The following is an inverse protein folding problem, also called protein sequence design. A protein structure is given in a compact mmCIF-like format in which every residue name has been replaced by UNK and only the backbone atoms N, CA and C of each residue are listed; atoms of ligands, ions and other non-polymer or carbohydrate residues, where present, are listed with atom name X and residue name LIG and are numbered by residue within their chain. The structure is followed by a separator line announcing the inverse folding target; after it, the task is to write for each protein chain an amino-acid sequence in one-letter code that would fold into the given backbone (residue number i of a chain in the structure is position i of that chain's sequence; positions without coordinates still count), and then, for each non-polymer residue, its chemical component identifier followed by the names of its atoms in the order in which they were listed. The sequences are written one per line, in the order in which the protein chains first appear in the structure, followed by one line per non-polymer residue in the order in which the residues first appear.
data_IF_279441965764
#
_entry.id   IF_279441965764
#
_cell.length_a   1.000
_cell.length_b   1.000
_cell.length_c   1.000
_cell.angle_alpha   90.00
_cell.angle_beta   90.00
_cell.angle_gamma   90.00
#
_symmetry.space_group_name_H-M   'P 1'
#
loop_
_entity.id
_entity.type
_entity.pdbx_description
1 polymer ?
#
# COMPACT_ATOMS: atom_id res chain seq x y z
N UNK A 1 -28.24 -5.27 -2.27
CA UNK A 1 -28.35 -5.27 -3.90
C UNK A 1 -29.69 -5.35 -4.22
N UNK A 2 -30.30 -6.20 -3.34
CA UNK A 2 -31.93 -5.63 -3.37
C UNK A 2 -32.68 -4.55 -4.22
N UNK A 3 -32.61 -3.44 -2.65
CA UNK A 3 -32.39 -2.26 -3.07
C UNK A 3 -31.59 -1.45 -3.91
N UNK A 4 -31.28 -1.81 -4.48
CA UNK A 4 -30.03 -0.89 -6.20
C UNK A 4 -28.57 -0.35 -5.10
N UNK A 5 -28.88 -0.47 -3.81
CA UNK A 5 -27.32 -0.25 -3.27
C UNK A 5 -26.28 -0.70 -3.66
N UNK A 6 -25.24 0.11 -4.34
CA UNK A 6 -23.80 -0.96 -4.92
C UNK A 6 -22.98 -0.67 -3.44
N UNK A 7 -21.76 -2.00 -2.92
CA UNK A 7 -21.35 -1.89 -2.25
C UNK A 7 -19.81 -1.77 -2.43
N UNK A 8 -19.21 -1.21 -1.72
CA UNK A 8 -17.39 -1.08 -1.99
C UNK A 8 -17.10 -1.67 -0.72
N UNK A 9 -15.63 -2.03 -0.91
CA UNK A 9 -15.25 -3.39 0.00
C UNK A 9 -13.82 -2.02 0.04
N UNK A 10 -12.97 -2.23 1.58
CA UNK A 10 -11.62 -1.87 1.66
C UNK A 10 -10.71 -2.69 1.48
N UNK A 11 -9.95 -2.35 0.55
CA UNK A 11 -8.82 -3.50 -0.04
C UNK A 11 -7.86 -3.21 0.92
N UNK A 12 -7.39 -3.85 2.00
CA UNK A 12 -5.58 -3.78 2.49
C UNK A 12 -5.08 -4.66 1.94
N UNK A 13 -4.26 -4.28 1.16
CA UNK A 13 -3.02 -5.34 0.21
C UNK A 13 -1.90 -4.69 0.40
N UNK A 14 -1.43 -3.36 1.05
CA UNK A 14 -0.28 -3.17 1.27
C UNK A 14 0.63 -3.86 2.34
N UNK A 15 -0.25 -4.38 3.08
CA UNK A 15 0.24 -5.14 4.50
C UNK A 15 -1.34 -6.00 5.18
N UNK A 16 -0.82 -7.00 6.44
CA UNK A 16 -1.60 -7.68 7.01
C UNK A 16 -1.85 -7.37 8.59
N UNK A 17 -2.35 -8.15 9.16
CA UNK A 17 -2.32 -8.10 10.95
C UNK A 17 -1.02 -8.87 11.27
N UNK A 18 -0.47 -8.91 12.15
CA UNK A 18 0.21 -9.83 12.73
C UNK A 18 0.21 -10.99 12.81
N UNK A 19 -1.45 -10.97 12.84
CA UNK A 19 -1.92 -12.16 13.30
C UNK A 19 -2.64 -12.97 12.27
N UNK A 20 -1.94 -12.46 11.01
CA UNK A 20 -2.48 -13.43 9.81
C UNK A 20 -1.79 -14.62 9.52
N UNK A 21 -2.51 -15.73 9.43
CA UNK A 21 -1.87 -17.11 9.41
C UNK A 21 -0.58 -17.06 8.64
N UNK A 22 -0.76 -16.30 7.18
CA UNK A 22 1.02 -16.08 6.64
C UNK A 22 1.82 -15.04 7.06
N UNK A 23 2.19 -14.46 8.42
CA UNK A 23 2.86 -13.60 8.69
C UNK A 23 3.14 -14.75 10.14
N UNK A 24 2.42 -15.40 11.12
CA UNK A 24 2.62 -16.25 11.93
C UNK A 24 3.62 -17.36 11.51
N UNK A 25 3.03 -17.74 10.29
CA UNK A 25 4.22 -19.61 9.40
C UNK A 25 5.72 -18.82 8.99
N UNK A 26 5.62 -17.52 8.23
CA UNK A 26 6.40 -16.83 7.63
C UNK A 26 7.57 -16.36 8.99
N UNK A 27 7.34 -16.31 10.31
CA UNK A 27 7.84 -15.58 11.04
C UNK A 27 8.92 -16.86 11.73
N UNK A 28 8.08 -17.90 11.53
CA UNK A 28 8.36 -19.16 12.80
C UNK A 28 9.99 -19.94 11.43
N UNK A 29 9.87 -19.71 10.34
CA UNK A 29 10.98 -20.76 9.65
C UNK A 29 11.22 -19.87 9.03
N UNK A 30 12.50 -19.88 7.99
CA UNK A 30 13.10 -18.50 6.86
C UNK A 30 12.81 -19.82 5.68
N UNK A 31 12.53 -21.38 5.62
CA UNK A 31 11.99 -21.90 4.82
C UNK A 31 10.62 -22.04 4.35
N UNK A 32 9.64 -21.39 5.49
CA UNK A 32 8.60 -21.34 5.00
C UNK A 32 7.71 -20.80 3.90
N UNK A 33 6.82 -21.22 3.42
CA UNK A 33 5.77 -20.99 1.75
C UNK A 33 5.92 -19.77 2.25
N UNK A 34 5.39 -18.84 3.11
CA UNK A 34 4.79 -17.53 3.36
C UNK A 34 6.02 -16.93 3.55
N UNK A 35 7.21 -16.96 3.55
CA UNK A 35 8.47 -16.37 4.56
C UNK A 35 8.62 -15.12 2.97
N UNK A 36 8.69 -15.27 2.03
CA UNK A 36 8.14 -14.41 0.68
C UNK A 36 7.42 -13.48 0.48
N UNK A 37 6.26 -13.86 1.17
CA UNK A 37 4.94 -13.12 1.49
C UNK A 37 5.28 -11.50 2.18
N UNK A 38 6.32 -11.31 2.64
CA UNK A 38 7.20 -10.33 3.56
C UNK A 38 8.22 -10.32 3.07
N UNK A 39 8.46 -8.84 3.60
CA UNK A 39 10.22 -8.08 3.57
C UNK A 39 10.61 -8.34 4.62
N UNK A 40 11.46 -9.50 4.20
CA UNK A 40 12.70 -9.44 5.71
C UNK A 40 14.36 -9.02 5.15
N UNK A 41 14.83 -8.68 6.14
CA UNK A 41 16.56 -8.13 5.93
C UNK A 41 17.11 -8.69 7.32
N UNK A 42 18.37 -8.82 7.46
CA UNK A 42 19.18 -9.00 7.97
C UNK A 42 19.55 -7.96 8.55
N UNK A 43 19.50 -7.57 10.22
CA UNK A 43 20.34 -6.23 10.45
C UNK A 43 21.63 -5.98 10.10
N UNK A 44 22.44 -4.54 10.03
CA UNK A 44 23.59 -4.42 10.87
C UNK A 44 24.28 -3.96 11.76
N UNK A 45 25.32 -4.61 12.67
CA UNK A 45 25.71 -4.77 13.64
C UNK A 45 24.50 -4.33 14.92
N UNK A 46 24.14 -5.37 14.59
CA UNK A 46 22.75 -5.18 15.64
C UNK A 46 21.65 -4.41 15.44
N UNK A 47 22.02 -3.44 14.16
CA UNK A 47 21.23 -2.26 13.91
C UNK A 47 19.65 -2.73 13.27
N UNK A 48 18.74 -2.15 12.76
CA UNK A 48 18.19 -2.32 11.39
C UNK A 48 18.85 -2.25 10.57
N UNK A 49 18.18 -2.45 9.05
CA UNK A 49 18.67 -2.48 8.06
C UNK A 49 18.91 -1.25 7.18
N UNK A 50 18.53 -0.63 7.25
CA UNK A 50 18.43 1.18 7.24
C UNK A 50 17.84 1.93 8.26
N UNK A 51 17.41 3.02 7.97
CA UNK A 51 16.81 4.35 8.68
C UNK A 51 15.57 4.91 8.22
N UNK A 52 14.65 3.48 7.82
CA UNK A 52 13.99 4.33 7.11
C UNK A 52 12.97 4.19 8.51
N UNK A 53 11.71 5.10 8.03
CA UNK A 53 10.64 5.68 9.09
C UNK A 53 9.35 4.88 9.43
N UNK A 54 9.15 4.61 9.85
CA UNK A 54 7.58 4.34 10.48
C UNK A 54 6.32 5.39 10.22
N UNK A 55 5.02 5.63 9.47
CA UNK A 55 4.50 6.56 9.37
C UNK A 55 3.58 6.88 10.60
N UNK A 56 4.05 5.91 11.73
CA UNK A 56 3.26 6.10 12.93
C UNK A 56 4.93 6.59 14.22
N UNK A 57 5.87 6.64 13.15
CA UNK A 57 7.11 6.74 14.18
C UNK A 57 8.09 5.88 14.36
N UNK A 58 9.20 6.17 14.52
CA UNK A 58 10.30 5.11 15.00
C UNK A 58 10.59 4.47 13.92
N UNK A 59 11.46 2.90 14.01
CA UNK A 59 11.93 2.39 12.84
C UNK A 59 11.12 2.05 11.82
N UNK A 60 11.14 1.74 10.26
CA UNK A 60 10.16 0.70 9.53
C UNK A 60 10.61 -0.71 10.09
N UNK A 61 11.12 -0.98 10.52
CA UNK A 61 11.88 -2.39 10.78
C UNK A 61 11.50 -3.00 11.85
N UNK A 62 11.04 -3.79 12.41
CA UNK A 62 10.75 -4.84 13.64
C UNK A 62 11.69 -6.30 13.49
N UNK A 63 12.55 -6.15 14.88
CA UNK A 63 13.17 -7.49 15.12
C UNK A 63 12.75 -9.00 15.44
N UNK A 64 12.53 -9.85 14.72
CA UNK A 64 12.00 -10.85 14.84
C UNK A 64 13.41 -12.10 15.21
N UNK A 65 13.07 -12.27 16.35
CA UNK A 65 14.30 -13.33 17.51
C UNK A 65 14.36 -14.91 16.55
N UNK A 66 13.31 -15.13 16.25
CA UNK A 66 13.08 -16.35 16.11
C UNK A 66 14.03 -16.65 14.41
N UNK A 67 13.86 -15.45 13.60
CA UNK A 67 14.70 -15.74 12.52
C UNK A 67 15.96 -15.14 12.30
N UNK A 68 16.11 -13.94 13.55
CA UNK A 68 17.60 -12.93 13.79
C UNK A 68 17.42 -12.48 11.99
N UNK A 69 16.36 -11.74 11.98
CA UNK A 69 15.82 -10.50 10.83
C UNK A 69 14.73 -9.71 11.18
N UNK A 70 15.18 -8.54 10.64
CA UNK A 70 14.24 -7.41 10.72
C UNK A 70 13.00 -7.83 10.02
N UNK A 71 11.50 -7.88 9.80
CA UNK A 71 10.52 -7.73 9.07
C UNK A 71 10.23 -5.49 8.19
N UNK A 72 9.97 -5.32 7.65
CA UNK A 72 9.25 -4.04 7.27
C UNK A 72 8.14 -3.98 7.65
N UNK A 73 7.79 -2.67 8.30
CA UNK A 73 6.08 -2.45 8.14
C UNK A 73 6.38 -0.68 8.26
N UNK A 74 5.33 -0.13 7.11
CA UNK A 74 5.67 1.17 7.22
C UNK A 74 3.96 1.79 8.13
N UNK A 75 3.73 1.28 8.56
CA UNK A 75 2.64 1.73 9.92
C UNK A 75 2.94 1.15 11.25
N UNK A 76 1.77 0.68 11.88
CA UNK A 76 2.48 -0.51 13.00
C UNK A 76 3.02 -1.53 13.33
N UNK A 77 4.16 -1.49 13.70
CA UNK A 77 4.73 -3.12 14.28
C UNK A 77 3.97 -4.10 14.01
N UNK A 78 2.47 -4.53 13.79
CA UNK A 78 1.12 -5.70 13.67
C UNK A 78 1.09 -5.26 12.36
N UNK A 79 1.34 -4.57 11.50
CA UNK A 79 0.72 -4.52 10.33
C UNK A 79 1.92 -4.72 9.47
N UNK A 80 3.00 -6.00 9.50
CA UNK A 80 3.95 -6.13 8.17
C UNK A 80 3.57 -6.03 7.21
N UNK A 81 4.56 -5.36 6.34
CA UNK A 81 4.26 -5.46 4.75
C UNK A 81 4.63 -5.98 3.92
N UNK A 82 3.66 -6.26 2.62
CA UNK A 82 3.56 -7.56 1.70
C UNK A 82 4.47 -7.15 0.66
N UNK A 83 5.09 -8.21 0.25
CA UNK A 83 6.13 -8.22 -0.45
C UNK A 83 5.88 -8.58 -2.50
N UNK A 84 5.36 -7.61 -3.21
CA UNK A 84 4.70 -7.43 -3.98
C UNK A 84 5.24 -7.87 -5.09
N UNK A 85 7.07 -8.04 -4.92
CA UNK A 85 7.57 -8.65 -6.30
C UNK A 85 7.44 -10.28 -5.80
N UNK A 86 6.61 -11.10 -5.02
CA UNK A 86 6.54 -12.28 -5.18
C UNK A 86 5.13 -12.64 -5.72
N UNK A 87 5.18 -13.32 -6.79
CA UNK A 87 4.34 -13.44 -7.67
C UNK A 87 2.89 -14.44 -7.36
N UNK A 88 3.41 -15.58 -6.19
CA UNK A 88 2.70 -16.13 -5.77
C UNK A 88 1.64 -15.27 -4.38
N UNK A 89 2.08 -14.47 -4.02
CA UNK A 89 1.13 -13.80 -3.05
C UNK A 89 0.37 -12.49 -4.11
N UNK A 90 1.08 -12.25 -5.05
CA UNK A 90 -0.24 -11.26 -5.63
C UNK A 90 -1.58 -12.44 -6.49
N UNK A 91 -0.92 -13.37 -6.68
CA UNK A 91 -2.02 -14.67 -7.28
C UNK A 91 -3.28 -15.20 -5.89
N UNK A 92 -2.54 -14.87 -5.12
CA UNK A 92 -3.63 -15.08 -3.73
C UNK A 92 -4.29 -13.96 -3.34
N UNK A 93 -3.38 -13.03 -3.39
CA UNK A 93 -4.54 -11.51 -3.61
C UNK A 93 -5.46 -11.54 -4.81
N UNK A 94 -5.28 -11.67 -6.11
CA UNK A 94 -6.30 -11.24 -6.79
C UNK A 94 -7.37 -12.60 -6.78
N UNK A 95 -7.35 -13.84 -6.19
CA UNK A 95 -7.84 -14.86 -5.91
C UNK A 95 -9.10 -14.49 -4.88
N UNK A 96 -8.64 -13.77 -3.66
CA UNK A 96 -9.29 -13.02 -3.23
C UNK A 96 -10.07 -12.30 -3.16
N UNK A 97 -9.46 -11.07 -4.26
CA UNK A 97 -10.52 -9.76 -4.65
C UNK A 97 -11.59 -10.57 -5.85
N UNK A 98 -11.68 -11.53 -6.45
CA UNK A 98 -12.48 -12.11 -7.37
C UNK A 98 -13.09 -13.37 -6.20
N UNK A 99 -13.02 -13.44 -5.38
CA UNK A 99 -14.12 -14.29 -4.60
C UNK A 99 -14.95 -13.00 -4.28
N UNK A 100 -14.52 -11.50 -3.84
CA UNK A 100 -15.57 -11.09 -3.14
C UNK A 100 -16.49 -10.09 -4.63
N UNK A 101 -15.95 -9.80 -5.98
CA UNK A 101 -16.50 -9.41 -6.99
C UNK A 101 -17.36 -10.49 -7.35
N UNK A 102 -17.33 -11.57 -7.71
CA UNK A 102 -18.10 -12.85 -7.47
C UNK A 102 -19.40 -12.91 -6.36
N UNK A 103 -19.17 -12.23 -5.24
CA UNK A 103 -19.89 -12.53 -4.40
C UNK A 103 -21.01 -10.95 -4.85
N UNK A 104 -20.59 -10.50 -5.86
CA UNK A 104 -21.43 -8.97 -6.06
C UNK A 104 -21.12 -8.00 -5.57
N UNK A 105 -19.82 -7.28 -4.77
CA UNK A 105 -19.32 -5.96 -4.80
C UNK A 105 -19.14 -5.04 -5.89
N UNK A 106 -19.54 -4.05 -5.84
CA UNK A 106 -19.19 -3.04 -7.06
C UNK A 106 -17.81 -2.77 -7.17
N UNK A 107 -16.97 -2.93 -6.33
CA UNK A 107 -15.62 -2.22 -6.73
C UNK A 107 -14.86 -2.32 -5.14
N UNK A 108 -13.63 -1.78 -4.84
CA UNK A 108 -12.75 -1.18 -3.74
C UNK A 108 -12.50 -0.09 -3.72
N UNK A 109 -11.87 0.72 -2.26
CA UNK A 109 -11.02 1.20 -2.13
C UNK A 109 -10.05 0.91 -1.49
N UNK A 110 -9.42 1.41 -2.26
CA UNK A 110 -7.30 0.31 -1.68
C UNK A 110 -6.82 1.33 -1.07
N UNK A 111 -6.55 0.70 0.25
CA UNK A 111 -5.71 1.35 1.30
C UNK A 111 -4.10 1.25 0.77
N UNK A 112 -3.61 2.80 0.87
CA UNK A 112 -2.32 2.89 0.79
C UNK A 112 -1.80 2.53 -0.58
N UNK A 113 -2.48 2.31 -1.54
CA UNK A 113 -1.87 1.23 -2.72
C UNK A 113 -0.71 1.85 -3.52
N UNK A 114 -0.19 3.13 -2.98
CA UNK A 114 0.88 3.79 -3.93
C UNK A 114 1.89 2.93 -2.94
N UNK A 115 2.12 2.28 -2.16
CA UNK A 115 3.33 1.32 -1.78
C UNK A 115 3.39 0.30 -1.76
N UNK A 116 2.36 -0.44 -2.50
CA UNK A 116 2.69 -1.66 -3.14
C UNK A 116 4.15 -2.06 -4.07
N UNK A 117 4.89 -0.99 -4.92
CA UNK A 117 5.39 -1.07 -5.27
C UNK A 117 6.96 -0.70 -4.40
N UNK A 118 6.89 -0.56 -3.50
CA UNK A 118 8.04 0.08 -2.74
C UNK A 118 9.21 -0.51 -2.91
N UNK A 119 10.43 0.27 -2.40
CA UNK A 119 11.67 -0.54 -2.98
C UNK A 119 12.46 -0.25 -1.48
N UNK A 120 12.56 -0.94 -0.01
CA UNK A 120 13.23 -0.45 0.95
C UNK A 120 14.36 -0.32 0.78
N UNK A 121 15.14 -1.10 0.00
CA UNK A 121 16.56 -1.49 -0.09
C UNK A 121 17.38 0.29 -0.48
N UNK A 122 16.58 0.63 -1.40
CA UNK A 122 16.55 1.64 -2.15
C UNK A 122 15.99 3.19 -1.46
N UNK A 123 15.17 2.91 -0.39
CA UNK A 123 14.82 3.96 0.49
C UNK A 123 13.41 4.53 -0.26
N UNK A 124 12.74 3.67 -1.64
CA UNK A 124 11.57 4.50 -2.00
C UNK A 124 10.62 3.55 -1.29
N UNK A 125 9.56 4.25 -1.14
CA UNK A 125 8.09 3.81 -0.15
C UNK A 125 6.85 4.05 -0.95
N UNK A 126 6.69 5.42 -1.62
CA UNK A 126 5.83 5.43 -2.88
C UNK A 126 6.21 5.81 -3.95
N UNK A 127 5.15 5.41 -4.55
CA UNK A 127 5.59 5.52 -6.69
C UNK A 127 6.46 4.40 -7.14
N UNK A 128 7.00 3.34 -6.58
CA UNK A 128 8.20 2.83 -6.39
C UNK A 128 8.06 2.46 -8.15
N UNK A 129 9.41 2.04 -8.79
CA UNK A 129 9.04 1.66 -10.13
C UNK A 129 8.37 0.46 -10.94
N UNK A 130 7.91 -0.52 -10.36
CA UNK A 130 7.03 -1.46 -10.69
C UNK A 130 5.41 -1.08 -9.89
N UNK A 131 5.51 -0.10 -9.18
CA UNK A 131 3.97 -0.03 -9.16
C UNK A 131 2.77 -0.04 -9.94
N UNK A 132 3.19 0.76 -10.94
CA UNK A 132 1.79 0.15 -12.32
C UNK A 132 1.86 -0.71 -13.10
N UNK A 133 2.78 -1.08 -12.86
CA UNK A 133 2.89 -2.84 -13.58
C UNK A 133 1.93 -3.95 -13.01
N UNK A 134 2.31 -4.10 -11.63
CA UNK A 134 1.24 -3.85 -10.63
C UNK A 134 -0.08 -3.87 -10.54
N UNK A 135 -0.46 -2.44 -10.65
CA UNK A 135 -1.72 -2.26 -11.09
C UNK A 135 -2.22 -2.32 -12.07
N UNK A 136 -1.53 -2.76 -13.19
CA UNK A 136 -1.78 -3.25 -14.37
C UNK A 136 -2.17 -4.78 -14.46
N UNK A 137 -1.28 -5.51 -13.83
CA UNK A 137 -1.57 -7.12 -13.58
C UNK A 137 -2.73 -7.57 -12.45
N UNK A 138 -3.14 -6.50 -11.39
CA UNK A 138 -4.15 -5.96 -10.94
C UNK A 138 -5.32 -6.20 -11.83
N UNK A 139 -5.63 -5.07 -12.46
CA UNK A 139 -7.05 -4.98 -13.06
C UNK A 139 -7.05 -5.79 -14.29
N UNK A 140 -6.20 -6.32 -15.02
CA UNK A 140 -6.30 -7.21 -15.89
C UNK A 140 -6.95 -8.91 -15.32
N UNK A 141 -6.40 -8.97 -14.17
CA UNK A 141 -6.55 -10.43 -13.56
C UNK A 141 -7.86 -10.54 -12.84
N UNK A 142 -8.62 -8.92 -12.34
CA UNK A 142 -9.63 -9.19 -11.21
C UNK A 142 -10.26 -8.10 -11.81
N UNK A 143 -10.62 -6.76 -11.93
CA UNK A 143 -11.73 -5.76 -12.41
C UNK A 143 -12.09 -5.14 -13.17
N UNK A 144 -11.03 -5.63 -14.19
CA UNK A 144 -10.73 -4.92 -15.55
C UNK A 144 -11.53 -5.25 -16.95
N UNK A 145 -12.22 -6.09 -16.59
CA UNK A 145 -13.43 -6.74 -17.59
C UNK A 145 -14.60 -7.03 -16.74
N UNK A 146 -14.79 -6.39 -15.43
CA UNK A 146 -15.89 -6.58 -14.68
C UNK A 146 -16.77 -4.93 -14.76
N UNK A 147 -18.02 -4.84 -14.18
CA UNK A 147 -18.55 -3.16 -14.11
C UNK A 147 -18.72 -2.26 -12.68
N UNK A 148 -17.43 -2.66 -12.60
CA UNK A 148 -16.35 -2.24 -11.41
C UNK A 148 -15.64 -1.17 -10.90
N UNK A 149 -15.64 -0.18 -9.77
CA UNK A 149 -15.01 1.06 -9.91
C UNK A 149 -14.13 0.36 -8.79
N UNK A 150 -12.58 1.34 -9.23
CA UNK A 150 -12.16 1.10 -8.03
C UNK A 150 -10.96 2.55 -7.32
N UNK A 151 -10.94 3.37 -6.08
CA UNK A 151 -10.54 4.37 -5.67
C UNK A 151 -9.39 4.24 -5.51
N UNK A 152 -8.17 4.47 -5.77
CA UNK A 152 -6.99 4.56 -4.43
C UNK A 152 -6.12 5.75 -3.80
N UNK A 153 -5.95 4.88 -2.29
CA UNK A 153 -5.66 6.33 -1.39
C UNK A 153 -4.21 6.07 -1.60
N UNK A 154 -3.74 7.45 -2.56
CA UNK A 154 -2.66 7.52 -2.76
C UNK A 154 -1.79 8.80 -2.25
N UNK A 155 -0.90 9.09 -1.35
CA UNK A 155 -0.93 10.32 -0.64
C UNK A 155 0.07 11.38 -1.14
N UNK A 156 0.72 10.90 -2.08
CA UNK A 156 1.99 11.32 -2.59
C UNK A 156 1.48 11.89 -4.19
N UNK A 157 0.17 11.48 -4.56
CA UNK A 157 -0.30 11.96 -5.58
C UNK A 157 -0.31 13.20 -6.25
N UNK A 158 0.23 14.12 -7.06
CA UNK A 158 0.02 15.23 -7.70
C UNK A 158 -0.98 14.91 -8.58
N UNK A 159 -1.31 16.08 -9.53
CA UNK A 159 -2.23 15.92 -10.66
C UNK A 159 -1.87 15.00 -11.62
N UNK A 160 -0.80 15.47 -12.34
CA UNK A 160 0.45 14.79 -12.94
C UNK A 160 0.89 13.08 -12.53
N UNK A 161 1.07 12.86 -11.41
CA UNK A 161 0.79 11.85 -10.90
C UNK A 161 -0.15 11.00 -11.28
N UNK A 162 -1.66 11.56 -10.92
CA UNK A 162 -2.41 10.81 -11.43
C UNK A 162 -3.46 10.43 -11.99
N UNK A 163 -2.48 10.90 -13.10
CA UNK A 163 -3.24 10.28 -14.81
C UNK A 163 -2.55 8.94 -14.86
N UNK A 164 -1.38 9.00 -14.00
CA UNK A 164 -0.40 7.18 -14.38
C UNK A 164 -1.48 6.61 -14.18
N UNK A 165 -2.10 6.95 -12.81
CA UNK A 165 -3.57 5.67 -12.34
C UNK A 165 -4.27 5.72 -12.78
N UNK A 166 -5.19 7.25 -13.62
CA UNK A 166 -6.26 6.73 -13.92
C UNK A 166 -6.68 7.40 -15.11
N UNK A 167 -5.66 7.58 -16.10
CA UNK A 167 -5.68 7.35 -17.64
C UNK A 167 -6.00 6.42 -18.31
N UNK A 168 -7.59 6.33 -19.02
CA UNK A 168 -8.74 5.28 -19.40
C UNK A 168 -7.39 4.39 -20.21
N UNK A 169 -6.32 4.53 -21.05
CA UNK A 169 -5.25 4.06 -22.01
C UNK A 169 -4.65 3.13 -20.87
N UNK A 170 -4.27 3.47 -19.24
CA UNK A 170 -3.33 2.73 -18.54
C UNK A 170 -4.07 1.57 -18.36
N UNK A 171 -4.95 1.57 -18.17
CA UNK A 171 -6.08 0.30 -17.33
C UNK A 171 -5.68 0.31 -15.80
N UNK A 172 -5.45 1.12 -15.20
CA UNK A 172 -5.22 0.39 -13.91
C UNK A 172 -5.98 0.75 -12.69
N UNK A 173 -6.36 2.30 -12.08
CA UNK A 173 -7.10 2.63 -11.66
C UNK A 173 -9.12 3.61 -12.40
N UNK A 174 -9.32 3.33 -11.49
CA UNK A 174 -11.00 4.14 -11.91
C UNK A 174 -10.37 5.88 -11.26
N UNK A 175 -10.12 5.74 -9.94
CA UNK A 175 -9.98 6.99 -9.88
C UNK A 175 -9.01 6.79 -8.78
N UNK A 176 -8.60 8.25 -7.65
CA UNK A 176 -7.38 8.59 -7.14
C UNK A 176 -8.13 8.64 -5.94
N UNK A 177 -7.85 8.96 -5.03
CA UNK A 177 -7.89 10.17 -4.02
C UNK A 177 -7.23 11.18 -4.44
N UNK A 178 -6.90 12.55 -3.62
CA UNK A 178 -6.44 13.73 -3.84
C UNK A 178 -5.99 14.12 -2.36
N UNK A 179 -5.00 14.08 -1.66
CA UNK A 179 -4.51 14.75 -0.25
C UNK A 179 -3.76 16.04 -0.57
N UNK A 180 -3.27 16.76 -1.06
CA UNK A 180 -2.18 17.70 -1.48
C UNK A 180 -2.95 18.56 -0.60
N UNK A 181 -4.09 19.11 -0.58
CA UNK A 181 -4.92 20.07 -0.04
C UNK A 181 -4.97 19.81 1.42
N UNK A 182 -5.11 18.91 1.88
CA UNK A 182 -4.61 18.37 3.60
C UNK A 182 -3.41 18.72 4.22
N UNK A 183 -2.65 18.90 3.60
CA UNK A 183 -1.24 18.97 3.85
C UNK A 183 -0.43 20.59 3.66
N UNK A 184 -1.37 21.55 2.94
CA UNK A 184 -1.13 22.72 3.06
C UNK A 184 -1.22 23.45 4.38
N UNK A 185 -1.72 23.34 5.08
CA UNK A 185 -1.48 24.02 6.51
C UNK A 185 -0.01 23.22 7.38
N UNK A 186 0.51 22.24 6.90
CA UNK A 186 1.92 21.88 7.05
C UNK A 186 3.06 22.32 7.46
N UNK A 187 3.92 22.20 8.04
CA UNK A 187 5.32 22.94 8.12
C UNK A 187 6.04 22.23 7.86
N UNK A 188 6.94 22.33 6.60
CA UNK A 188 8.21 21.56 6.04
C UNK A 188 9.20 21.33 6.81
N UNK A 189 9.42 19.89 7.33
CA UNK A 189 10.08 19.60 8.06
C UNK A 189 9.50 19.55 9.52
N UNK A 190 8.40 19.83 9.85
CA UNK A 190 7.72 19.79 11.11
C UNK A 190 7.14 18.65 11.74
N UNK A 191 6.75 18.64 12.43
CA UNK A 191 5.93 17.19 13.32
C UNK A 191 4.38 16.99 12.97
N UNK A 192 3.95 16.47 13.16
CA UNK A 192 2.55 16.10 12.42
C UNK A 192 1.63 17.63 12.78
N UNK A 193 1.58 17.90 13.78
CA UNK A 193 0.96 18.92 14.20
C UNK A 193 1.19 20.38 14.43
N UNK A 194 2.72 20.01 13.48
CA UNK A 194 2.99 21.79 13.37
C UNK A 194 2.96 22.43 12.45
N UNK A 195 1.16 23.03 12.39
CA UNK A 195 0.81 23.84 11.87
C UNK A 195 1.15 25.09 11.62
N UNK A 196 1.02 25.79 10.32
CA UNK A 196 1.22 26.92 9.93
C UNK A 196 0.03 27.28 9.41
N UNK A 197 -0.70 28.94 9.40
CA UNK A 197 -1.32 29.74 8.64
C UNK A 197 -1.65 29.19 7.45
N UNK A 198 -3.10 29.22 6.65
CA UNK A 198 -3.49 28.34 5.46
C UNK A 198 -3.76 29.71 4.69
N UNK A 199 -2.70 29.35 3.81
CA UNK A 199 -3.20 30.55 2.33
C UNK A 199 -3.94 29.89 1.44
N UNK A 200 -4.78 30.31 1.40
CA UNK A 200 -5.79 30.26 0.51
C UNK A 200 -5.72 30.30 -0.86
N UNK A 201 -4.59 31.13 -1.13
CA UNK A 201 -4.25 30.99 -2.85
C UNK A 201 -3.35 29.70 -3.05
N UNK A 202 -2.93 28.98 -1.67
CA UNK A 202 -2.24 27.68 -2.42
C UNK A 202 -3.31 26.33 -2.34
N UNK A 203 -4.70 26.78 -1.73
CA UNK A 203 -5.52 25.56 -1.91
C UNK A 203 -6.33 26.17 -2.91
N UNK A 204 -6.27 27.35 -3.94
CA UNK A 204 -6.86 27.68 -4.85
C UNK A 204 -6.24 26.61 -5.61
N UNK A 205 -4.60 26.86 -5.77
CA UNK A 205 -3.86 26.21 -6.90
C UNK A 205 -3.98 24.78 -6.83
N UNK A 206 -4.57 24.05 -5.84
CA UNK A 206 -4.23 22.24 -5.50
C UNK A 206 -5.76 22.08 -6.27
N UNK A 207 -6.35 22.94 -6.33
CA UNK A 207 -8.21 22.37 -6.79
C UNK A 207 -7.76 23.26 -8.34
#
# INVERSE_FOLDING_TARGET
QKEGIRIFMDLVVNHTSDQHKWFQEARKDKNNRYRDFYIWRKGKDGQPPNDLKSNFGGSAWEYSPETDEYYLHFYSKKQPDLNWENEELRQEIYRMMNKWLDLGIAGFRMDVIDLIGKVPDKKIKENGPKLHEYLKEMNQNTFGNRDAMTVGECWGATPEIAKLYTAPERKELSMIFQFEQIQLDKKKGGQRWDLKELDLRDLKKVF
#
